data_IF_959401474776
#
_entry.id   IF_959401474776
#
_cell.length_a   1.000
_cell.length_b   1.000
_cell.length_c   1.000
_cell.angle_alpha   90.00
_cell.angle_beta   90.00
_cell.angle_gamma   90.00
#
_symmetry.space_group_name_H-M   'P 1'
#
loop_
_entity.id
_entity.type
_entity.pdbx_description
1 polymer ?
#
# COMPACT_ATOMS: atom_id res chain seq x y z
N UNK A 1 20.90 26.26 26.97
CA UNK A 1 19.49 24.98 26.44
C UNK A 1 20.28 24.06 25.77
N UNK A 2 20.78 23.83 25.02
CA UNK A 2 21.51 23.09 24.02
C UNK A 2 22.07 21.92 25.14
N UNK A 3 23.48 22.73 25.50
CA UNK A 3 24.54 22.33 26.62
C UNK A 3 23.43 21.85 27.96
N UNK A 4 22.86 22.75 28.35
CA UNK A 4 22.29 22.89 30.18
C UNK A 4 21.61 21.50 29.60
N UNK A 5 20.52 21.21 28.38
CA UNK A 5 19.20 20.03 28.71
C UNK A 5 19.96 19.35 28.11
N UNK A 6 20.97 18.58 27.71
CA UNK A 6 21.71 17.43 26.63
C UNK A 6 20.66 17.10 25.49
N UNK A 7 20.62 17.98 24.56
CA UNK A 7 19.62 17.71 23.29
C UNK A 7 20.67 17.65 22.07
N UNK A 8 19.82 16.10 22.12
CA UNK A 8 20.85 15.12 20.90
C UNK A 8 20.18 15.39 19.44
N UNK A 9 19.34 15.96 19.38
CA UNK A 9 18.71 15.85 18.13
C UNK A 9 17.83 17.36 18.25
N UNK A 10 17.28 18.06 17.06
CA UNK A 10 16.79 19.51 17.03
C UNK A 10 15.97 19.12 15.49
N UNK A 11 15.10 19.52 15.57
CA UNK A 11 13.79 19.19 14.53
C UNK A 11 13.90 20.63 13.75
N UNK A 12 13.77 20.98 13.06
CA UNK A 12 13.68 22.34 12.20
C UNK A 12 12.22 22.12 11.09
N UNK A 13 11.58 22.66 11.70
CA UNK A 13 10.00 22.92 11.21
C UNK A 13 9.14 23.84 11.08
N UNK A 14 10.17 24.63 9.89
CA UNK A 14 9.77 26.07 9.33
C UNK A 14 9.09 26.00 7.92
N UNK A 15 7.98 26.72 7.53
CA UNK A 15 7.68 26.44 6.38
C UNK A 15 8.30 27.11 5.28
N UNK A 16 8.83 28.66 5.52
CA UNK A 16 9.89 28.81 4.94
C UNK A 16 10.89 29.39 5.37
N UNK A 17 12.16 28.58 5.31
CA UNK A 17 13.37 28.78 5.47
C UNK A 17 14.42 30.08 5.01
N UNK A 18 13.55 30.84 4.41
CA UNK A 18 14.37 32.19 3.63
C UNK A 18 14.07 32.87 4.39
N UNK A 19 15.45 33.41 5.21
CA UNK A 19 16.04 34.61 5.60
C UNK A 19 15.10 34.37 7.48
N UNK A 20 14.44 32.93 7.56
CA UNK A 20 14.51 32.73 8.81
C UNK A 20 15.45 31.95 9.53
N UNK A 21 15.66 30.93 8.71
CA UNK A 21 16.78 29.86 9.27
C UNK A 21 17.94 30.72 9.90
N UNK A 22 18.55 30.30 11.11
CA UNK A 22 19.31 30.29 11.90
C UNK A 22 20.79 29.61 11.61
N UNK A 23 21.12 29.90 10.23
CA UNK A 23 22.17 28.76 9.52
C UNK A 23 23.19 28.67 10.84
N UNK A 24 24.45 29.95 10.82
CA UNK A 24 24.98 29.89 11.49
C UNK A 24 24.94 28.69 13.01
N UNK A 25 24.04 29.44 13.72
CA UNK A 25 23.77 28.48 15.12
C UNK A 25 23.09 26.80 14.40
N UNK A 26 23.10 26.39 13.73
CA UNK A 26 22.72 24.88 13.19
C UNK A 26 23.79 24.61 13.48
N UNK A 27 24.57 24.95 12.12
CA UNK A 27 25.85 24.81 11.73
C UNK A 27 26.43 24.31 12.73
N UNK A 28 27.08 25.03 14.06
CA UNK A 28 28.13 25.54 15.03
C UNK A 28 26.97 23.95 15.96
N UNK A 29 26.11 23.93 16.20
CA UNK A 29 25.34 22.86 16.87
C UNK A 29 25.28 21.68 15.77
N UNK A 30 25.42 21.34 14.86
CA UNK A 30 25.73 20.23 14.18
C UNK A 30 27.49 19.97 14.42
N UNK A 31 28.15 21.00 14.49
CA UNK A 31 29.80 21.10 14.61
C UNK A 31 29.75 20.51 16.57
N UNK A 32 28.74 20.37 17.35
CA UNK A 32 28.85 19.90 18.32
C UNK A 32 28.65 18.70 18.53
N UNK A 33 27.95 18.00 17.33
CA UNK A 33 27.47 16.68 17.71
C UNK A 33 25.91 16.55 17.78
N UNK A 34 25.26 17.76 17.64
CA UNK A 34 23.79 17.69 17.80
C UNK A 34 23.05 17.46 16.29
N UNK A 35 22.58 16.46 15.98
CA UNK A 35 21.66 16.04 14.88
C UNK A 35 20.57 17.09 14.46
N UNK A 36 20.36 17.44 13.52
CA UNK A 36 19.25 18.49 12.74
C UNK A 36 18.85 17.97 11.62
N UNK A 37 17.59 17.80 11.74
CA UNK A 37 16.66 17.09 11.29
C UNK A 37 15.47 17.91 10.47
N UNK A 38 14.96 18.11 9.70
CA UNK A 38 14.11 18.38 9.00
C UNK A 38 12.47 17.83 9.47
N UNK A 39 11.51 18.99 9.82
CA UNK A 39 10.61 18.48 10.12
C UNK A 39 9.90 17.42 9.43
N UNK A 40 9.70 17.64 7.97
CA UNK A 40 9.24 16.45 7.53
C UNK A 40 9.09 15.02 7.49
N UNK A 41 11.13 15.15 7.67
CA UNK A 41 11.51 13.82 8.11
C UNK A 41 11.24 12.83 9.57
N UNK A 42 11.17 13.92 10.65
CA UNK A 42 10.93 13.40 11.64
C UNK A 42 9.25 13.11 11.95
N UNK A 43 8.47 13.68 11.00
CA UNK A 43 6.82 13.45 10.74
C UNK A 43 7.08 12.15 10.35
N UNK A 44 7.75 12.11 9.08
CA UNK A 44 8.08 10.37 8.70
C UNK A 44 8.28 9.67 8.99
N UNK A 45 9.17 9.58 9.79
CA UNK A 45 9.49 8.35 10.91
C UNK A 45 8.55 8.22 11.92
N UNK A 46 7.68 9.03 12.57
CA UNK A 46 7.39 8.76 13.82
C UNK A 46 5.58 8.35 13.22
N UNK A 47 5.18 9.37 11.82
CA UNK A 47 4.15 8.78 11.73
C UNK A 47 3.76 7.82 10.41
N UNK A 48 4.86 7.13 9.90
CA UNK A 48 4.79 6.28 8.85
C UNK A 48 4.34 7.03 7.29
N UNK A 49 4.13 7.73 7.55
CA UNK A 49 3.03 8.70 6.05
C UNK A 49 4.30 9.97 5.72
N UNK A 50 4.35 10.69 4.36
CA UNK A 50 4.51 11.31 3.51
C UNK A 50 3.48 12.23 3.44
N UNK A 51 3.99 13.59 4.15
CA UNK A 51 3.34 14.77 3.93
C UNK A 51 3.15 15.20 2.22
N UNK A 52 1.88 15.14 1.90
CA UNK A 52 1.56 15.17 0.76
C UNK A 52 1.45 16.49 -0.26
N UNK A 53 0.82 17.54 1.26
CA UNK A 53 0.25 18.72 1.10
C UNK A 53 1.55 19.85 1.47
N UNK A 54 2.81 19.55 2.02
CA UNK A 54 3.80 20.25 1.65
C UNK A 54 5.31 19.61 0.99
N UNK A 55 4.75 18.25 0.18
CA UNK A 55 5.78 17.71 -0.89
C UNK A 55 6.03 19.15 -1.81
N UNK A 56 7.35 18.94 -1.97
CA UNK A 56 7.64 19.81 -3.00
C UNK A 56 8.14 19.13 -4.17
N UNK A 57 7.70 19.49 -5.45
CA UNK A 57 8.11 18.97 -7.13
C UNK A 57 9.54 18.61 -7.13
N UNK A 58 10.15 19.31 -6.36
CA UNK A 58 11.72 19.53 -6.32
C UNK A 58 12.24 18.30 -5.62
N UNK A 59 11.82 18.10 -4.71
CA UNK A 59 11.81 16.95 -3.27
C UNK A 59 11.78 15.62 -4.10
N UNK A 60 10.89 15.55 -5.16
CA UNK A 60 11.10 14.02 -5.53
C UNK A 60 11.86 13.94 -6.34
N UNK A 61 11.45 15.09 -7.52
CA UNK A 61 12.63 15.08 -8.99
C UNK A 61 14.09 14.78 -8.33
N UNK A 62 14.64 15.35 -6.80
CA UNK A 62 16.17 15.33 -6.44
C UNK A 62 16.29 13.98 -5.99
N UNK A 63 15.21 13.43 -5.19
CA UNK A 63 15.55 12.78 -4.19
C UNK A 63 15.80 11.13 -4.75
N UNK A 64 16.75 10.83 -4.69
CA UNK A 64 17.68 9.65 -4.66
C UNK A 64 16.62 8.20 -3.90
N UNK A 65 15.60 8.73 -3.01
CA UNK A 65 14.92 7.35 -2.43
C UNK A 65 13.63 7.26 -2.98
N UNK A 66 13.45 7.61 -4.13
CA UNK A 66 12.52 7.07 -4.79
C UNK A 66 13.02 6.44 -6.17
N UNK A 67 14.07 6.10 -6.24
CA UNK A 67 15.30 5.51 -7.23
C UNK A 67 15.83 4.23 -6.57
N UNK A 68 15.31 3.04 -6.71
CA UNK A 68 15.76 1.98 -6.00
C UNK A 68 16.45 1.32 -6.97
N UNK A 69 17.77 0.91 -6.20
CA UNK A 69 18.78 0.05 -7.10
C UNK A 69 18.36 -1.37 -7.49
N UNK A 70 19.09 -1.62 -8.72
CA UNK A 70 18.67 -2.45 -9.47
C UNK A 70 18.36 -3.98 -8.41
N UNK A 71 19.70 -3.90 -7.87
CA UNK A 71 19.94 -5.63 -6.64
C UNK A 71 18.66 -5.64 -5.80
N UNK A 72 17.85 -4.32 -5.11
CA UNK A 72 17.08 -4.45 -4.52
C UNK A 72 16.06 -4.45 -4.98
N UNK A 73 15.37 -4.09 -6.57
CA UNK A 73 14.24 -4.41 -6.83
C UNK A 73 14.57 -6.20 -7.35
N UNK A 74 15.70 -6.59 -7.84
CA UNK A 74 16.25 -8.15 -8.18
C UNK A 74 15.53 -8.92 -7.23
N UNK A 75 16.48 -8.72 -5.98
CA UNK A 75 16.03 -9.50 -4.49
C UNK A 75 14.47 -9.53 -4.00
N UNK A 76 14.13 -8.60 -4.58
CA UNK A 76 12.40 -8.53 -4.05
C UNK A 76 11.81 -9.01 -4.86
N UNK A 77 12.08 -9.07 -5.94
CA UNK A 77 11.55 -9.70 -7.64
C UNK A 77 11.66 -11.21 -7.23
N UNK A 78 12.51 -11.89 -6.64
CA UNK A 78 13.36 -13.22 -6.61
C UNK A 78 12.45 -14.04 -5.29
N UNK A 79 12.51 -13.20 -4.22
CA UNK A 79 11.54 -13.47 -3.24
C UNK A 79 9.88 -13.40 -3.29
N UNK A 80 9.42 -12.70 -3.58
CA UNK A 80 8.21 -12.61 -4.63
C UNK A 80 7.59 -13.83 -5.10
N UNK A 81 8.16 -14.15 -6.16
CA UNK A 81 8.34 -15.50 -6.72
C UNK A 81 8.10 -16.55 -6.19
N UNK A 82 9.55 -16.66 -5.28
CA UNK A 82 9.84 -17.73 -4.39
C UNK A 82 8.45 -18.37 -3.27
N UNK A 83 7.94 -17.20 -2.96
CA UNK A 83 6.96 -17.17 -1.86
C UNK A 83 5.76 -17.56 -2.39
N UNK A 84 5.46 -16.80 -3.76
CA UNK A 84 4.03 -17.22 -4.47
C UNK A 84 4.05 -18.28 -5.46
N UNK A 85 5.02 -19.31 -5.40
CA UNK A 85 5.43 -20.28 -6.18
C UNK A 85 4.90 -21.48 -5.21
N UNK A 86 6.01 -21.09 -4.15
CA UNK A 86 5.71 -21.70 -3.12
C UNK A 86 4.55 -22.37 -1.58
N UNK A 87 4.15 -20.87 -2.11
CA UNK A 87 2.74 -20.76 -1.17
C UNK A 87 1.73 -21.08 -2.78
N UNK A 88 1.45 -20.92 -3.73
CA UNK A 88 0.27 -21.64 -4.60
C UNK A 88 0.53 -23.27 -4.55
N UNK A 89 1.57 -23.45 -4.09
CA UNK A 89 1.66 -25.27 -4.34
C UNK A 89 1.06 -25.55 -2.90
N UNK A 90 1.46 -25.12 -1.52
CA UNK A 90 0.38 -25.33 0.01
C UNK A 90 -0.45 -25.30 -0.24
N UNK A 91 -1.38 -24.00 -0.51
CA UNK A 91 -2.21 -23.81 -0.55
C UNK A 91 -3.81 -24.35 -1.51
N UNK A 92 -2.62 -25.33 -2.65
CA UNK A 92 -3.57 -25.82 -3.79
C UNK A 92 -4.90 -26.50 -3.30
N UNK A 93 -4.99 -27.57 -2.64
CA UNK A 93 -6.20 -28.21 -1.94
C UNK A 93 -7.07 -26.90 -0.99
N UNK A 94 -6.54 -26.27 -0.50
CA UNK A 94 -7.50 -24.73 -0.16
C UNK A 94 -8.46 -24.17 -0.95
N UNK A 95 -7.47 -24.26 -2.33
CA UNK A 95 -8.39 -23.40 -3.57
C UNK A 95 -9.19 -23.79 -4.34
N UNK A 96 -9.23 -25.61 -4.58
CA UNK A 96 -10.39 -26.53 -4.74
C UNK A 96 -11.22 -26.60 -3.58
N UNK A 97 -11.28 -26.67 -2.17
CA UNK A 97 -12.21 -26.91 -1.53
C UNK A 97 -12.68 -25.77 -1.86
N UNK A 98 -12.35 -24.08 -1.54
CA UNK A 98 -13.19 -22.80 -1.44
C UNK A 98 -13.64 -23.02 -2.95
N UNK A 99 -13.19 -23.40 -4.23
CA UNK A 99 -14.00 -23.50 -4.98
C UNK A 99 -15.26 -24.15 -5.75
N UNK A 100 -14.94 -25.54 -4.76
CA UNK A 100 -16.16 -26.13 -4.79
C UNK A 100 -17.20 -25.51 -3.65
N UNK A 101 -17.19 -24.53 -2.41
CA UNK A 101 -18.03 -24.17 -1.48
C UNK A 101 -18.66 -22.72 -2.67
N UNK A 102 -17.78 -22.56 -3.37
CA UNK A 102 -18.44 -21.42 -3.50
C UNK A 102 -19.47 -21.96 -5.15
N UNK A 103 -19.15 -22.46 -5.77
CA UNK A 103 -20.18 -23.72 -6.48
C UNK A 103 -21.25 -23.54 -6.12
N UNK A 104 -21.52 -24.70 -4.91
CA UNK A 104 -22.12 -24.80 -3.91
C UNK A 104 -23.26 -23.57 -3.68
N UNK A 105 -22.55 -22.45 -3.13
CA UNK A 105 -23.00 -21.23 -2.48
C UNK A 105 -23.81 -20.58 -3.57
N UNK A 106 -23.48 -20.43 -4.95
CA UNK A 106 -24.13 -19.89 -5.80
C UNK A 106 -23.53 -19.97 -7.25
N UNK A 107 -24.37 -19.60 -8.19
CA UNK A 107 -24.22 -20.36 -10.38
C UNK A 107 -23.23 -19.51 -10.38
N UNK A 108 -22.31 -19.77 -11.12
CA UNK A 108 -21.78 -18.73 -11.84
C UNK A 108 -19.97 -19.34 -11.67
N UNK A 109 -19.32 -18.50 -12.14
CA UNK A 109 -17.63 -19.04 -12.16
C UNK A 109 -17.22 -19.06 -11.15
N UNK A 110 -15.96 -19.45 -10.60
CA UNK A 110 -15.31 -19.81 -8.87
C UNK A 110 -14.63 -18.64 -8.99
N UNK A 111 -13.82 -18.08 -10.49
CA UNK A 111 -13.15 -16.67 -10.48
C UNK A 111 -13.82 -15.75 -11.15
N UNK A 112 -13.24 -14.34 -9.96
CA UNK A 112 -13.80 -13.16 -10.43
C UNK A 112 -12.55 -12.79 -11.04
N UNK A 113 -12.51 -11.72 -12.24
CA UNK A 113 -11.51 -11.07 -12.86
C UNK A 113 -11.72 -9.38 -12.96
N UNK A 114 -10.81 -8.35 -12.72
CA UNK A 114 -11.37 -7.01 -12.55
C UNK A 114 -9.89 -6.35 -13.40
N UNK A 115 -10.28 -5.71 -14.20
CA UNK A 115 -9.10 -4.38 -14.59
C UNK A 115 -8.90 -3.83 -13.57
N UNK A 116 -7.58 -3.65 -13.20
CA UNK A 116 -6.67 -2.88 -11.91
C UNK A 116 -5.88 -2.36 -12.40
N UNK A 117 -5.22 -0.43 -11.94
CA UNK A 117 -4.31 -0.12 -12.44
C UNK A 117 -2.93 -0.76 -11.78
N UNK A 118 -2.07 -0.90 -12.52
CA UNK A 118 -0.74 -1.66 -11.98
C UNK A 118 0.39 -0.29 -11.93
N UNK A 119 1.62 -1.09 -12.15
CA UNK A 119 3.24 -0.32 -12.25
C UNK A 119 2.98 0.03 -13.64
N UNK A 120 3.49 1.50 -13.85
CA UNK A 120 3.65 2.80 -14.47
C UNK A 120 2.40 2.64 -15.20
N UNK A 121 0.93 2.65 -14.49
CA UNK A 121 0.11 3.11 -14.82
C UNK A 121 -0.56 2.49 -15.78
N UNK A 122 -0.41 1.20 -15.95
CA UNK A 122 -0.39 -0.44 -17.14
C UNK A 122 -1.55 -0.75 -16.27
N UNK A 123 -2.95 -0.95 -17.04
CA UNK A 123 -4.01 -1.93 -16.66
C UNK A 123 -3.71 -3.05 -16.62
N UNK A 124 -4.17 -4.21 -15.79
CA UNK A 124 -3.84 -5.82 -15.56
C UNK A 124 -4.92 -6.13 -15.18
N UNK A 125 -5.29 -7.44 -15.53
CA UNK A 125 -6.18 -8.43 -14.79
C UNK A 125 -6.56 -8.95 -13.71
N UNK A 126 -6.80 -8.46 -12.72
CA UNK A 126 -6.62 -9.02 -11.01
C UNK A 126 -7.14 -10.12 -11.00
N UNK A 127 -7.07 -11.27 -10.28
CA UNK A 127 -7.17 -12.53 -9.96
C UNK A 127 -8.14 -13.04 -8.66
N UNK A 128 -9.49 -13.26 -8.04
CA UNK A 128 -9.96 -13.54 -7.50
C UNK A 128 -11.09 -14.66 -7.20
N UNK A 129 -11.01 -15.15 -5.95
CA UNK A 129 -12.34 -15.70 -6.17
C UNK A 129 -13.94 -14.64 -5.96
N UNK A 130 -14.50 -15.32 -6.60
CA UNK A 130 -16.29 -14.85 -6.03
C UNK A 130 -16.74 -14.65 -5.48
N UNK A 131 -16.88 -13.76 -4.37
CA UNK A 131 -17.54 -13.33 -3.22
C UNK A 131 -18.49 -13.06 -3.14
N UNK A 132 -19.22 -12.57 -4.29
CA UNK A 132 -20.61 -11.54 -4.33
C UNK A 132 -21.27 -12.19 -5.60
N UNK A 133 -22.60 -11.97 -6.04
CA UNK A 133 -23.48 -12.76 -6.81
C UNK A 133 -22.85 -11.84 -8.31
N UNK A 134 -23.34 -13.05 -9.30
CA UNK A 134 -23.13 -12.66 -10.29
C UNK A 134 -23.06 -11.22 -11.36
N UNK A 135 -24.66 -10.76 -10.52
CA UNK A 135 -25.11 -9.17 -11.01
C UNK A 135 -24.66 -8.12 -9.92
N UNK A 136 -24.16 -8.23 -9.27
CA UNK A 136 -23.41 -7.50 -8.36
C UNK A 136 -23.22 -6.27 -8.91
N UNK A 137 -22.50 -6.13 -9.87
CA UNK A 137 -21.86 -5.03 -11.01
C UNK A 137 -23.12 -4.38 -11.91
N UNK A 138 -24.16 -4.86 -12.12
CA UNK A 138 -24.90 -4.18 -13.25
C UNK A 138 -25.22 -2.71 -13.03
N UNK A 139 -24.86 -2.26 -11.63
CA UNK A 139 -25.49 -0.66 -11.09
C UNK A 139 -24.01 0.09 -11.42
N UNK A 140 -23.07 -0.53 -11.95
CA UNK A 140 -21.36 0.22 -12.26
C UNK A 140 -20.76 -0.02 -10.83
N UNK A 141 -20.03 0.55 -10.85
CA UNK A 141 -18.38 0.48 -10.14
C UNK A 141 -19.13 1.33 -8.81
N UNK A 142 -19.11 0.28 -8.16
CA UNK A 142 -19.07 0.93 -6.33
C UNK A 142 -18.32 0.62 -5.30
N UNK A 143 -18.27 1.40 -4.62
CA UNK A 143 -17.54 0.88 -3.14
C UNK A 143 -18.07 0.11 -2.05
N UNK A 144 -17.21 -1.04 -1.94
CA UNK A 144 -18.23 -1.85 -1.02
C UNK A 144 -18.73 -1.39 0.45
N UNK A 145 -19.78 -1.90 0.89
CA UNK A 145 -20.10 -1.33 1.77
C UNK A 145 -20.15 -2.03 3.24
N UNK A 146 -19.97 -2.29 4.29
CA UNK A 146 -19.40 -2.91 5.45
C UNK A 146 -21.06 -4.32 5.39
N UNK A 147 -21.99 -4.18 4.92
CA UNK A 147 -23.19 -5.18 4.97
C UNK A 147 -23.71 -4.87 3.58
N UNK A 148 -22.67 -5.31 2.21
CA UNK A 148 -23.43 -5.05 1.23
C UNK A 148 -24.16 -6.64 1.02
N UNK A 149 -25.46 -6.30 0.16
CA UNK A 149 -26.46 -7.38 -0.15
C UNK A 149 -26.10 -8.18 -1.09
N UNK A 150 -24.90 -7.52 -1.86
CA UNK A 150 -24.08 -8.35 -3.21
C UNK A 150 -23.10 -9.08 -2.36
N UNK A 151 -23.21 -9.28 -1.60
CA UNK A 151 -21.91 -10.53 -0.71
C UNK A 151 -22.48 -11.96 -0.70
N UNK A 152 -22.31 -13.11 -1.14
CA UNK A 152 -22.87 -14.13 -0.50
C UNK A 152 -22.36 -14.85 0.28
N UNK A 153 -22.97 -15.92 0.76
CA UNK A 153 -22.72 -16.57 2.10
C UNK A 153 -21.50 -16.95 2.49
N UNK A 154 -21.01 -17.47 1.51
CA UNK A 154 -19.43 -18.08 1.22
C UNK A 154 -18.95 -16.91 1.39
N UNK A 155 -19.31 -16.30 0.37
CA UNK A 155 -18.33 -15.07 0.02
C UNK A 155 -17.98 -13.97 1.25
N UNK A 156 -18.91 -13.73 2.14
CA UNK A 156 -18.69 -12.66 3.79
C UNK A 156 -17.37 -13.75 4.42
N UNK A 157 -17.26 -14.82 4.60
CA UNK A 157 -15.81 -15.57 5.20
C UNK A 157 -14.76 -15.54 4.18
N UNK A 158 -15.18 -15.54 2.91
CA UNK A 158 -13.73 -15.46 2.15
C UNK A 158 -13.24 -14.15 2.46
N UNK A 159 -14.31 -12.90 2.55
CA UNK A 159 -13.67 -11.64 2.62
C UNK A 159 -13.00 -11.62 4.08
N UNK A 160 -13.62 -11.60 5.23
CA UNK A 160 -13.48 -11.63 6.22
C UNK A 160 -11.67 -12.49 6.53
N UNK A 161 -11.46 -13.76 6.29
CA UNK A 161 -10.22 -13.62 6.22
C UNK A 161 -9.65 -13.28 4.73
N UNK A 162 -9.68 -12.59 4.09
CA UNK A 162 -9.21 -12.30 2.64
C UNK A 162 -8.80 -13.30 2.12
N UNK A 163 -9.07 -14.63 2.07
CA UNK A 163 -9.26 -15.90 0.86
C UNK A 163 -9.46 -15.80 -0.06
N UNK A 164 -10.47 -14.37 -0.44
CA UNK A 164 -10.62 -14.70 -1.63
C UNK A 164 -9.86 -13.68 -2.79
N UNK A 165 -8.78 -12.97 -1.78
CA UNK A 165 -6.92 -12.58 -2.46
C UNK A 165 -6.40 -13.36 -2.57
N UNK A 166 -6.59 -14.95 -2.72
CA UNK A 166 -5.69 -15.89 -2.40
C UNK A 166 -4.88 -16.09 -3.94
N UNK A 167 -5.81 -16.10 -4.76
CA UNK A 167 -5.56 -16.43 -6.47
C UNK A 167 -4.88 -14.74 -7.28
N UNK A 168 -4.51 -14.29 -6.19
CA UNK A 168 -3.60 -12.96 -6.81
C UNK A 168 -1.79 -13.20 -6.82
N UNK A 169 -1.68 -14.97 -6.27
CA UNK A 169 -0.75 -15.66 -6.17
C UNK A 169 -0.04 -15.78 -7.53
N UNK A 170 -1.29 -15.98 -8.59
CA UNK A 170 -0.81 -16.02 -10.18
C UNK A 170 -0.49 -14.65 -10.46
N UNK A 171 -1.31 -13.12 -10.53
CA UNK A 171 -0.91 -11.89 -10.48
C UNK A 171 0.86 -11.87 -10.32
N UNK A 172 1.24 -12.27 -8.74
CA UNK A 172 2.53 -12.26 -8.60
C UNK A 172 3.44 -12.62 -9.39
N UNK A 173 3.16 -14.26 -9.68
CA UNK A 173 4.08 -14.96 -10.32
C UNK A 173 4.08 -14.59 -12.16
N UNK A 174 3.20 -13.48 -12.74
CA UNK A 174 3.18 -13.20 -14.17
C UNK A 174 3.67 -11.77 -13.59
N UNK A 175 4.37 -11.37 -12.65
CA UNK A 175 4.91 -10.24 -12.84
C UNK A 175 4.24 -8.97 -12.44
N UNK A 176 2.63 -9.07 -12.45
CA UNK A 176 1.58 -7.94 -12.51
C UNK A 176 1.75 -7.47 -11.26
N UNK A 177 1.93 -8.08 -10.11
CA UNK A 177 1.74 -8.02 -8.72
C UNK A 177 3.21 -7.96 -8.18
N UNK A 178 3.18 -7.89 -7.06
CA UNK A 178 4.33 -7.76 -5.99
C UNK A 178 3.13 -8.85 -4.50
N UNK A 179 3.80 -9.69 -3.59
CA UNK A 179 3.49 -9.47 -2.37
C UNK A 179 2.69 -8.27 -1.38
N UNK A 180 4.08 -7.30 -1.60
CA UNK A 180 3.87 -6.11 -0.82
C UNK A 180 4.51 -4.93 -2.26
N UNK A 181 2.92 -3.82 -1.92
CA UNK A 181 2.75 -2.73 -2.49
C UNK A 181 1.36 -2.44 -2.32
N UNK A 182 1.62 -1.08 -2.72
CA UNK A 182 0.18 -0.18 -3.07
C UNK A 182 -1.03 -0.96 -3.54
N UNK A 183 -1.86 -1.09 -2.96
CA UNK A 183 -3.22 -1.41 -3.58
C UNK A 183 -3.61 -1.36 -4.85
N UNK A 184 -3.79 -2.09 -5.45
CA UNK A 184 -4.27 -1.84 -6.60
C UNK A 184 -5.74 -1.41 -7.10
N UNK A 185 -6.07 0.39 -7.60
CA UNK A 185 -7.25 0.47 -7.58
C UNK A 185 -7.79 0.23 -9.15
N UNK A 186 -9.11 0.47 -9.01
CA UNK A 186 -9.91 0.58 -10.54
C UNK A 186 -9.66 1.70 -11.22
N UNK A 187 -9.52 1.59 -12.74
CA UNK A 187 -8.59 2.60 -13.47
C UNK A 187 -9.88 4.03 -13.37
N UNK A 188 -11.10 3.25 -13.22
CA UNK A 188 -12.38 4.85 -12.70
C UNK A 188 -12.63 5.42 -11.96
N UNK A 189 -11.77 4.70 -10.75
CA UNK A 189 -11.16 5.49 -9.16
C UNK A 189 -10.12 5.89 -9.45
N UNK A 190 -8.93 5.77 -10.41
CA UNK A 190 -7.90 6.22 -10.63
C UNK A 190 -8.09 7.27 -11.20
N UNK A 191 -8.66 7.35 -12.39
CA UNK A 191 -9.09 8.80 -13.04
C UNK A 191 -9.78 9.74 -12.02
N UNK A 192 -10.59 9.50 -11.18
CA UNK A 192 -11.36 10.54 -10.21
C UNK A 192 -10.65 11.06 -9.35
N UNK A 193 -9.32 10.29 -8.46
CA UNK A 193 -8.45 10.45 -7.46
C UNK A 193 -7.72 11.13 -8.02
N UNK A 194 -6.81 11.38 -9.23
CA UNK A 194 -5.92 11.51 -10.01
C UNK A 194 -6.62 13.10 -10.03
N UNK A 195 -7.60 13.53 -10.66
CA UNK A 195 -7.41 14.83 -10.54
C UNK A 195 -8.69 15.86 -9.49
N UNK A 196 -8.17 15.05 -7.96
CA UNK A 196 -8.52 15.51 -7.03
C UNK A 196 -7.12 15.83 -5.88
N UNK A 197 -6.10 14.69 -5.97
CA UNK A 197 -4.98 14.22 -5.19
C UNK A 197 -3.54 14.82 -5.78
N UNK A 198 -2.74 15.21 -5.39
CA UNK A 198 -2.22 15.75 -6.31
C UNK A 198 -0.78 14.41 -6.13
N UNK A 199 0.03 14.24 -6.84
CA UNK A 199 1.13 13.40 -6.92
C UNK A 199 0.24 11.85 -6.99
N UNK A 200 -0.72 11.46 -7.23
CA UNK A 200 -1.38 10.16 -6.78
C UNK A 200 -0.96 9.08 -7.55
N UNK A 201 -0.36 9.53 -9.05
CA UNK A 201 0.37 8.58 -9.91
C UNK A 201 1.21 7.97 -9.30
N UNK A 202 2.24 8.62 -8.45
CA UNK A 202 3.76 8.33 -7.72
C UNK A 202 3.62 6.47 -7.11
N UNK A 203 2.41 6.60 -6.25
CA UNK A 203 2.15 4.51 -6.17
C UNK A 203 2.38 4.24 -7.26
N UNK A 204 2.20 4.19 -8.71
CA UNK A 204 2.35 3.31 -9.55
C UNK A 204 4.23 3.27 -10.20
N UNK A 205 4.27 3.85 -9.63
CA UNK A 205 6.21 3.60 -9.65
C UNK A 205 6.59 2.18 -9.15
N UNK A 206 6.07 1.58 -8.23
CA UNK A 206 6.50 0.17 -7.95
C UNK A 206 5.16 -1.12 -8.23
N UNK A 207 5.50 -2.16 -8.34
CA UNK A 207 3.88 -2.88 -8.18
C UNK A 207 3.19 -2.60 -7.40
N UNK A 208 1.73 -2.98 -7.62
CA UNK A 208 1.27 -3.09 -6.52
C UNK A 208 0.74 -4.47 -6.12
N UNK A 209 0.21 -4.54 -4.58
CA UNK A 209 0.92 -5.39 -3.51
C UNK A 209 -0.31 -6.15 -3.54
N UNK A 210 -0.42 -7.48 -3.10
CA UNK A 210 -1.94 -8.52 -2.33
C UNK A 210 -2.02 -7.52 -0.81
N UNK A 211 -0.62 -7.29 -0.21
CA UNK A 211 -0.39 -6.32 0.85
C UNK A 211 0.24 -5.08 1.16
N UNK A 212 0.11 -3.95 1.56
CA UNK A 212 0.30 -3.36 1.53
C UNK A 212 0.78 -2.40 3.36
N UNK A 213 1.28 -1.37 3.25
CA UNK A 213 2.05 -0.36 3.97
C UNK A 213 0.48 0.45 4.72
N UNK A 214 -0.17 1.04 3.71
CA UNK A 214 -1.55 1.96 3.74
C UNK A 214 -2.60 0.82 4.34
N UNK A 215 -3.04 -0.64 3.83
CA UNK A 215 -3.64 -1.31 4.33
C UNK A 215 -3.21 -1.79 6.04
N UNK A 216 -1.83 -2.05 6.22
CA UNK A 216 -2.11 -1.91 7.37
C UNK A 216 -1.93 -1.26 8.54
N UNK A 217 -1.91 0.12 8.09
CA UNK A 217 -1.89 1.37 8.91
C UNK A 217 -3.19 1.95 9.16
N UNK A 218 -3.70 2.33 8.32
CA UNK A 218 -5.26 2.69 7.88
C UNK A 218 -6.20 1.65 7.37
N UNK A 219 -7.02 1.27 8.04
CA UNK A 219 -8.13 0.46 8.43
C UNK A 219 -9.39 0.61 7.27
N UNK A 220 -9.47 1.85 7.49
CA UNK A 220 -11.36 1.99 6.83
C UNK A 220 -10.72 3.61 5.68
N UNK A 221 -11.79 3.38 4.67
CA UNK A 221 -12.36 4.98 3.96
C UNK A 221 -12.48 4.40 2.85
N UNK A 222 -13.70 4.79 2.10
CA UNK A 222 -14.07 5.39 0.74
C UNK A 222 -14.46 6.21 0.15
N UNK A 223 -13.85 7.67 0.91
CA UNK A 223 -13.76 8.27 0.36
C UNK A 223 -12.39 9.20 -0.18
N UNK A 224 -12.47 10.47 -0.54
CA UNK A 224 -11.55 11.13 -1.23
C UNK A 224 -10.54 11.42 -0.81
N UNK A 225 -11.13 11.90 1.14
CA UNK A 225 -10.24 12.22 2.15
C UNK A 225 -9.19 10.70 2.32
N UNK A 226 -10.22 9.50 2.19
CA UNK A 226 -9.83 8.40 3.32
C UNK A 226 -8.52 8.25 1.96
N UNK A 227 -8.77 7.97 0.31
CA UNK A 227 -7.83 7.96 -0.13
C UNK A 227 -6.37 8.88 -0.32
N UNK A 228 -6.69 10.39 0.04
CA UNK A 228 -5.34 11.32 0.36
C UNK A 228 -4.68 10.65 1.83
N UNK A 229 -5.02 9.94 2.48
CA UNK A 229 -4.17 9.34 3.57
C UNK A 229 -4.10 8.42 3.22
N UNK A 230 -4.28 7.38 2.29
CA UNK A 230 -3.77 6.30 1.98
C UNK A 230 -2.59 6.12 0.73
N UNK A 231 -2.80 7.76 0.31
CA UNK A 231 -1.79 7.74 -0.52
C UNK A 231 -0.60 8.36 0.18
N UNK A 232 -0.40 8.68 0.98
CA UNK A 232 0.64 8.93 2.30
C UNK A 232 1.51 7.88 2.44
N UNK A 233 0.53 7.25 3.32
CA UNK A 233 1.19 5.61 3.30
C UNK A 233 1.90 4.95 1.91
N UNK A 234 1.52 5.20 1.38
CA UNK A 234 1.54 4.50 -0.18
C UNK A 234 2.68 5.28 -0.22
N UNK A 235 3.08 6.55 -0.35
CA UNK A 235 4.12 7.15 -0.99
C UNK A 235 5.56 6.93 -0.10
N UNK A 236 5.16 6.95 1.18
CA UNK A 236 6.33 6.19 2.21
C UNK A 236 6.60 4.96 2.19
N UNK A 237 5.76 3.88 1.66
CA UNK A 237 6.11 2.89 1.31
C UNK A 237 7.19 3.36 0.49
N UNK A 238 6.86 3.87 -0.84
CA UNK A 238 7.66 3.77 -2.11
C UNK A 238 8.87 4.29 -1.93
N UNK A 239 9.20 5.89 -0.98
CA UNK A 239 10.00 6.37 -0.65
C UNK A 239 11.32 5.00 0.37
N UNK A 240 10.51 5.05 1.03
CA UNK A 240 11.10 4.15 2.00
C UNK A 240 11.20 2.36 1.40
N UNK A 241 11.00 1.64 0.52
CA UNK A 241 11.05 0.30 0.19
C UNK A 241 12.35 -0.28 0.02
N UNK A 242 11.79 -1.12 0.94
CA UNK A 242 12.96 -1.77 1.64
C UNK A 242 12.66 -3.49 1.78
N UNK A 243 13.15 -4.37 2.01
CA UNK A 243 12.88 -5.85 2.27
C UNK A 243 12.65 -6.14 3.85
N UNK A 244 13.03 -5.13 4.35
CA UNK A 244 13.04 -5.06 5.86
C UNK A 244 11.65 -4.53 5.86
N UNK A 245 11.28 -3.36 5.47
CA UNK A 245 9.75 -3.17 5.59
C UNK A 245 8.45 -3.91 4.90
N UNK A 246 8.84 -4.97 3.72
CA UNK A 246 8.12 -5.56 3.29
C UNK A 246 7.81 -6.81 4.31
N UNK A 247 8.94 -7.32 5.38
CA UNK A 247 8.98 -8.57 6.17
C UNK A 247 7.98 -7.62 7.35
N UNK A 248 7.95 -6.38 7.86
CA UNK A 248 7.42 -5.72 8.63
C UNK A 248 5.69 -5.51 8.01
N UNK A 249 5.44 -5.53 6.89
CA UNK A 249 4.15 -5.27 6.24
C UNK A 249 3.77 -6.68 6.36
N UNK A 250 4.42 -7.81 6.17
CA UNK A 250 3.49 -9.04 5.92
C UNK A 250 3.27 -9.69 7.63
N UNK A 251 4.02 -9.00 8.25
CA UNK A 251 3.53 -9.80 9.77
C UNK A 251 2.75 -8.84 10.19
N UNK A 252 2.78 -7.86 9.95
CA UNK A 252 1.57 -7.16 10.55
C UNK A 252 0.57 -7.60 9.90
N UNK A 253 0.42 -7.60 8.36
CA UNK A 253 -0.57 -8.60 7.86
C UNK A 253 -1.17 -9.70 8.29
N UNK A 254 -0.32 -10.51 8.82
CA UNK A 254 -1.07 -11.32 9.17
C UNK A 254 -1.69 -11.07 11.12
N UNK A 255 -1.13 -10.69 11.91
CA UNK A 255 -1.81 -9.74 12.91
C UNK A 255 -2.97 -9.26 12.79
N UNK A 256 -3.08 -8.69 11.53
CA UNK A 256 -4.44 -7.59 11.28
C UNK A 256 -5.39 -8.73 10.88
N UNK A 257 -5.44 -9.86 10.10
CA UNK A 257 -6.13 -11.16 9.20
C UNK A 257 -6.57 -11.76 10.78
N UNK A 258 -5.57 -12.27 11.74
CA UNK A 258 -6.04 -12.77 13.04
C UNK A 258 -6.45 -12.29 13.65
N UNK A 259 -6.69 -11.13 13.76
CA UNK A 259 -7.71 -9.92 14.42
C UNK A 259 -9.10 -9.84 14.06
N UNK A 260 -9.15 -10.38 12.84
CA UNK A 260 -10.57 -10.04 11.76
C UNK A 260 -10.93 -8.65 11.97
N UNK A 261 -9.19 -8.09 11.68
CA UNK A 261 -9.47 -6.25 11.35
C UNK A 261 -9.60 -5.94 9.96
N UNK A 262 -10.28 -5.12 9.39
CA UNK A 262 -10.03 -4.65 8.07
C UNK A 262 -10.53 -5.68 6.67
N UNK A 263 -11.45 -6.36 7.16
CA UNK A 263 -12.43 -7.22 6.60
C UNK A 263 -13.60 -6.18 6.13
N UNK A 264 -13.94 -5.81 4.75
CA UNK A 264 -15.27 -5.38 4.41
C UNK A 264 -16.26 -6.23 3.19
#
# INVERSE_FOLDING_TARGET
VVERDRVDTIAVCLEDRRAVLPVQVLLDLKGMGVDIWDGNHLYEEESGRLSIDDLKPSAIIFSREFKRGIVVRTMKRSIDLLIALVGLVLILPLLAVIGILIKLDSPGPIFYRQVRVGLRAQPYMIWKFRSMFTDAEKGGARWTSERDPRISRVGWYLRKWRLDELPQLINVIHGEMSLVGPRPERPVFVQELRSVIPFYDLRHVVRPGITGWAQTQFRYGASAEDSHIKLQYDLYYVKYLSLRLDLRILIETIRVILRGEGAR
#
